data_IF_943305139642
#
_entry.id   IF_943305139642
#
_cell.length_a   1.000
_cell.length_b   1.000
_cell.length_c   1.000
_cell.angle_alpha   90.00
_cell.angle_beta   90.00
_cell.angle_gamma   90.00
#
_symmetry.space_group_name_H-M   'P 1'
#
loop_
_entity.id
_entity.type
_entity.pdbx_description
1 polymer ?
#
# COMPACT_ATOMS: atom_id res chain seq x y z
N UNK A 1 -40.07 -4.49 3.22
CA UNK A 1 -39.10 -4.24 2.68
C UNK A 1 -37.96 -4.44 2.17
N UNK A 2 -38.23 -3.44 0.90
CA UNK A 2 -38.00 -4.03 -0.52
C UNK A 2 -36.13 -3.14 -0.94
N UNK A 3 -35.09 -3.58 -0.65
CA UNK A 3 -34.20 -3.31 -1.15
C UNK A 3 -33.79 -2.94 -2.93
N UNK A 4 -33.20 -1.65 -2.49
CA UNK A 4 -33.37 -0.64 -4.14
C UNK A 4 -32.10 -0.48 -3.92
N UNK A 5 -31.23 0.11 -5.12
CA UNK A 5 -29.78 0.52 -5.58
C UNK A 5 -29.87 1.96 -4.97
N UNK A 6 -28.94 2.39 -4.61
CA UNK A 6 -28.62 3.64 -3.84
C UNK A 6 -28.63 4.81 -5.23
N UNK A 7 -29.39 5.83 -4.84
CA UNK A 7 -29.22 7.04 -5.89
C UNK A 7 -28.26 7.98 -5.15
N UNK A 8 -27.18 9.13 -6.27
CA UNK A 8 -26.23 9.91 -5.49
C UNK A 8 -27.01 11.06 -4.93
N UNK A 9 -28.47 11.57 -5.37
CA UNK A 9 -29.28 12.24 -4.43
C UNK A 9 -29.88 11.66 -2.92
N UNK A 10 -29.65 10.74 -2.61
CA UNK A 10 -30.07 9.55 -1.39
C UNK A 10 -28.76 10.19 -0.13
N UNK A 11 -29.50 10.83 1.26
CA UNK A 11 -29.25 11.64 2.15
C UNK A 11 -28.39 10.45 2.50
N UNK A 12 -26.82 10.12 2.68
CA UNK A 12 -26.05 9.40 3.65
C UNK A 12 -25.76 9.65 4.88
N UNK A 13 -25.84 10.70 5.13
CA UNK A 13 -25.91 11.68 6.34
C UNK A 13 -25.62 10.11 7.39
N UNK A 14 -27.11 9.42 7.68
CA UNK A 14 -27.18 8.91 8.62
C UNK A 14 -26.76 7.20 8.36
N UNK A 15 -26.16 6.60 7.45
CA UNK A 15 -25.42 5.46 7.10
C UNK A 15 -24.58 5.25 7.95
N UNK A 16 -25.01 5.15 9.55
CA UNK A 16 -24.16 4.49 10.23
C UNK A 16 -25.11 3.11 11.08
N UNK A 17 -24.35 2.08 10.40
CA UNK A 17 -24.42 0.88 10.74
C UNK A 17 -25.05 0.49 12.37
N UNK A 18 -24.77 1.64 12.95
CA UNK A 18 -25.51 1.72 14.51
C UNK A 18 -24.77 0.41 15.42
N UNK A 19 -24.01 -0.87 14.80
CA UNK A 19 -23.19 -1.43 15.48
C UNK A 19 -21.62 -1.04 14.85
N UNK A 20 -21.28 -0.64 16.45
CA UNK A 20 -19.85 -0.15 16.80
C UNK A 20 -18.62 -1.42 15.89
N UNK A 21 -19.26 -2.95 16.28
CA UNK A 21 -18.22 -3.87 15.50
C UNK A 21 -18.71 -3.94 13.88
N UNK A 22 -19.72 -3.51 13.68
CA UNK A 22 -19.34 -3.58 12.40
C UNK A 22 -19.18 -2.02 11.08
N UNK A 23 -18.67 -1.29 12.23
CA UNK A 23 -17.85 -0.24 11.75
C UNK A 23 -16.43 -0.36 11.74
N UNK A 24 -16.03 -1.37 13.10
CA UNK A 24 -14.21 -1.70 12.94
C UNK A 24 -14.40 -2.96 12.11
N UNK A 25 -15.29 -3.81 11.47
CA UNK A 25 -15.16 -4.50 10.85
C UNK A 25 -14.84 -4.00 8.97
N UNK A 26 -15.60 -2.82 9.01
CA UNK A 26 -15.43 -1.65 7.39
C UNK A 26 -14.17 -1.38 7.84
N UNK A 27 -14.02 -0.40 8.65
CA UNK A 27 -12.56 -0.28 8.51
C UNK A 27 -11.54 -0.83 8.57
N UNK A 28 -11.35 -2.43 8.55
CA UNK A 28 -10.65 -3.31 9.13
C UNK A 28 -10.63 -3.69 7.38
N UNK A 29 -11.46 -4.19 7.24
CA UNK A 29 -12.08 -4.94 5.66
C UNK A 29 -12.66 -4.21 4.52
N UNK A 30 -13.00 -3.02 4.36
CA UNK A 30 -13.33 -2.58 3.46
C UNK A 30 -12.34 -2.19 2.69
N UNK A 31 -12.59 -2.49 1.29
CA UNK A 31 -11.12 -2.25 0.32
C UNK A 31 -10.25 -3.01 0.11
N UNK A 32 -10.30 -4.25 0.97
CA UNK A 32 -8.88 -4.69 0.82
C UNK A 32 -9.00 -5.87 0.09
N UNK A 33 -8.43 -6.77 -0.60
CA UNK A 33 -8.38 -7.73 -1.60
C UNK A 33 -8.86 -7.31 -3.27
N UNK A 34 -9.52 -6.06 -3.30
CA UNK A 34 -9.38 -5.36 -4.61
C UNK A 34 -8.08 -5.12 -5.36
N UNK A 35 -7.15 -5.58 -5.04
CA UNK A 35 -6.10 -4.78 -6.04
C UNK A 35 -5.37 -3.76 -5.38
N UNK A 36 -5.96 -2.89 -4.47
CA UNK A 36 -5.93 -1.35 -4.18
C UNK A 36 -4.33 -1.04 -4.14
N UNK A 37 -3.73 -1.46 -2.89
CA UNK A 37 -2.34 -1.57 -2.48
C UNK A 37 -1.36 -1.92 -3.37
N UNK A 38 -1.94 -2.98 -4.61
CA UNK A 38 -0.98 -3.42 -5.65
C UNK A 38 -0.34 -1.84 -6.38
N UNK A 39 -1.87 -1.03 -6.67
CA UNK A 39 -1.74 0.13 -7.52
C UNK A 39 -1.33 1.13 -6.76
N UNK A 40 -1.21 1.08 -5.41
CA UNK A 40 -0.58 2.54 -4.90
C UNK A 40 1.06 2.46 -4.80
N UNK A 41 1.01 0.82 -4.16
CA UNK A 41 2.82 0.97 -4.22
C UNK A 41 3.13 0.90 -5.75
N UNK A 42 2.38 0.25 -6.40
CA UNK A 42 3.10 1.14 -8.20
C UNK A 42 3.32 2.76 -8.13
N UNK A 43 1.91 3.13 -8.00
CA UNK A 43 2.47 4.62 -8.13
C UNK A 43 3.69 5.16 -7.05
N UNK A 44 4.01 5.02 -5.69
CA UNK A 44 4.81 5.12 -4.91
C UNK A 44 6.00 4.94 -6.04
N UNK A 45 6.08 3.85 -6.45
CA UNK A 45 7.60 3.66 -6.85
C UNK A 45 7.76 4.04 -8.37
N UNK A 46 6.37 4.57 -9.11
CA UNK A 46 7.15 5.16 -10.03
C UNK A 46 7.26 6.97 -9.78
N UNK A 47 6.97 7.23 -8.55
CA UNK A 47 7.34 8.79 -7.73
C UNK A 47 8.68 8.35 -7.64
N UNK A 48 9.00 7.82 -6.51
CA UNK A 48 10.48 7.00 -6.32
C UNK A 48 11.24 7.32 -7.43
N UNK A 49 10.91 6.76 -8.56
CA UNK A 49 11.90 6.78 -9.14
C UNK A 49 12.27 8.16 -9.80
N UNK A 50 11.05 9.04 -10.09
CA UNK A 50 11.18 10.94 -10.67
C UNK A 50 11.72 11.19 -9.40
N UNK A 51 11.51 11.12 -8.30
CA UNK A 51 12.21 11.93 -7.10
C UNK A 51 14.17 11.38 -7.53
N UNK A 52 14.36 10.27 -7.26
CA UNK A 52 15.59 9.23 -7.36
C UNK A 52 16.51 10.40 -8.87
N UNK A 53 15.52 10.96 -9.81
CA UNK A 53 16.14 11.42 -11.08
C UNK A 53 16.40 12.77 -10.50
N UNK A 54 15.70 13.24 -10.11
CA UNK A 54 15.58 15.10 -9.92
C UNK A 54 16.34 15.64 -8.45
N UNK A 55 16.28 14.92 -7.51
CA UNK A 55 16.89 14.64 -6.19
C UNK A 55 17.67 13.80 -5.77
N UNK A 56 18.31 12.57 -6.21
CA UNK A 56 19.32 11.38 -5.62
C UNK A 56 18.31 10.97 -4.45
N UNK A 57 18.02 9.37 -5.07
CA UNK A 57 17.27 8.47 -3.83
C UNK A 57 18.27 7.72 -3.95
N UNK A 58 18.32 6.90 -3.31
CA UNK A 58 18.84 4.78 -3.39
C UNK A 58 17.75 3.90 -3.52
N UNK A 59 16.49 4.44 -2.40
CA UNK A 59 15.31 3.33 -2.65
C UNK A 59 14.25 3.56 -1.69
N UNK A 60 13.58 2.90 -1.37
CA UNK A 60 11.98 3.04 -1.03
C UNK A 60 12.14 2.44 0.67
N UNK A 61 12.02 2.96 1.49
CA UNK A 61 12.13 2.37 3.31
C UNK A 61 10.33 2.19 3.45
N UNK A 62 9.57 0.81 3.91
CA UNK A 62 8.49 0.93 4.71
C UNK A 62 8.21 0.41 5.88
N UNK A 63 8.02 0.80 7.15
CA UNK A 63 7.78 0.27 7.75
C UNK A 63 6.53 -0.49 7.54
N UNK A 64 6.68 -2.10 7.64
CA UNK A 64 5.72 -3.02 7.58
C UNK A 64 5.06 -3.19 9.16
N UNK A 65 3.47 -2.73 9.00
CA UNK A 65 2.64 -3.38 9.85
C UNK A 65 2.56 -4.80 9.89
N UNK A 66 2.59 -5.07 11.10
CA UNK A 66 2.51 -6.92 11.35
C UNK A 66 1.36 -7.42 10.73
N UNK A 67 1.87 -8.76 9.74
CA UNK A 67 1.11 -9.59 9.21
C UNK A 67 0.98 -9.11 7.51
N UNK A 68 1.96 -7.38 7.37
CA UNK A 68 1.75 -6.79 5.82
C UNK A 68 2.97 -7.23 5.70
N UNK A 69 4.50 -7.46 6.09
CA UNK A 69 5.44 -7.96 5.45
C UNK A 69 5.40 -9.09 4.11
N UNK A 70 4.51 -9.99 4.05
CA UNK A 70 4.92 -10.59 2.77
C UNK A 70 3.74 -10.32 1.61
N UNK A 71 3.20 -8.75 1.84
CA UNK A 71 3.08 -8.29 0.87
C UNK A 71 4.12 -7.30 0.25
N UNK A 72 4.58 -7.02 0.91
CA UNK A 72 6.21 -6.22 0.58
C UNK A 72 6.98 -6.98 -0.18
N UNK A 73 7.50 -8.55 0.36
CA UNK A 73 8.51 -9.09 0.33
C UNK A 73 8.33 -9.48 -1.35
N UNK A 74 7.04 -9.63 -1.69
CA UNK A 74 6.91 -10.82 -2.64
C UNK A 74 7.07 -9.15 -4.08
N UNK A 75 7.34 -8.35 -3.63
CA UNK A 75 8.00 -7.24 -4.83
C UNK A 75 9.35 -6.60 -4.63
N UNK A 76 10.09 -7.64 -3.89
CA UNK A 76 11.28 -7.71 -3.50
C UNK A 76 11.93 -6.54 -2.70
N UNK A 77 10.96 -6.19 -1.54
CA UNK A 77 11.92 -5.41 -0.07
C UNK A 77 12.24 -6.45 0.58
N UNK A 78 13.29 -6.14 1.22
CA UNK A 78 14.20 -6.93 1.85
C UNK A 78 14.01 -6.33 3.01
N UNK A 79 14.28 -7.20 4.86
CA UNK A 79 13.89 -6.60 6.04
C UNK A 79 15.64 -5.75 5.75
N UNK A 80 15.45 -5.14 6.89
CA UNK A 80 16.79 -3.84 7.43
C UNK A 80 16.64 -4.02 8.96
N UNK A 81 17.90 -3.92 8.98
CA UNK A 81 18.36 -3.87 10.93
C UNK A 81 17.52 -1.63 10.96
N UNK A 82 17.08 -1.99 12.20
CA UNK A 82 16.95 -0.82 12.50
C UNK A 82 18.33 -0.67 13.50
N UNK A 83 18.97 0.66 13.17
CA UNK A 83 19.83 1.16 13.80
C UNK A 83 19.29 2.51 14.54
N UNK A 84 18.68 3.67 14.07
CA UNK A 84 18.21 4.75 14.86
C UNK A 84 16.18 4.67 14.31
N UNK A 85 15.51 5.39 14.84
CA UNK A 85 13.96 5.58 14.56
C UNK A 85 13.19 4.25 15.19
N UNK A 86 13.47 3.79 15.65
CA UNK A 86 12.63 2.34 15.98
C UNK A 86 11.47 3.39 16.58
N UNK A 87 10.45 2.77 16.53
CA UNK A 87 9.29 3.30 17.23
C UNK A 87 9.16 2.73 18.39
N UNK A 88 8.50 3.33 19.42
CA UNK A 88 8.35 2.63 20.85
C UNK A 88 7.06 1.68 20.86
N UNK A 89 6.25 2.00 19.95
CA UNK A 89 4.38 1.76 19.42
C UNK A 89 4.41 0.21 19.51
N UNK A 90 3.87 -0.51 20.08
CA UNK A 90 3.55 -2.59 20.13
C UNK A 90 2.46 -2.46 19.57
N UNK A 91 2.50 -2.96 18.61
CA UNK A 91 3.99 -4.28 18.19
C UNK A 91 4.54 -3.59 17.16
N UNK A 92 5.84 -3.82 16.97
CA UNK A 92 6.65 -2.47 16.20
C UNK A 92 6.89 -3.27 14.93
N UNK A 93 6.84 -2.57 13.49
CA UNK A 93 6.51 -2.44 12.66
C UNK A 93 8.05 -2.94 11.68
N UNK A 94 8.11 -4.15 11.14
CA UNK A 94 9.29 -4.55 10.53
C UNK A 94 9.78 -3.55 9.28
N UNK A 95 10.48 -2.46 9.23
CA UNK A 95 11.13 -2.16 8.12
C UNK A 95 11.55 -2.53 7.00
N UNK A 96 11.43 -2.45 6.05
CA UNK A 96 11.67 -3.07 4.56
C UNK A 96 12.33 -2.34 3.79
N UNK A 97 13.24 -2.48 2.81
CA UNK A 97 13.86 -1.66 2.45
C UNK A 97 13.91 -2.00 0.23
N UNK A 98 13.72 -1.18 -0.67
CA UNK A 98 13.89 -1.43 -1.56
C UNK A 98 14.69 -0.36 -2.59
N UNK A 99 15.73 -1.46 -3.06
CA UNK A 99 16.46 0.01 -4.21
C UNK A 99 16.03 0.06 -5.07
N UNK A 100 16.15 1.57 -5.53
CA UNK A 100 16.07 2.19 -6.72
C UNK A 100 16.38 1.47 -8.11
N UNK A 101 17.74 0.97 -8.16
CA UNK A 101 17.80 -0.30 -9.01
C UNK A 101 17.08 -1.33 -9.71
N UNK A 102 16.57 -1.51 -8.35
CA UNK A 102 15.38 -3.16 -8.38
C UNK A 102 13.77 -2.31 -9.34
N UNK A 103 13.67 -1.47 -8.88
CA UNK A 103 12.93 -0.65 -9.20
C UNK A 103 12.44 -0.60 -10.45
N UNK A 104 13.73 0.33 -11.25
CA UNK A 104 14.14 0.33 -12.41
C UNK A 104 14.50 -0.61 -13.32
N UNK A 105 15.16 -1.57 -13.19
CA UNK A 105 14.45 -2.79 -13.61
C UNK A 105 13.60 -3.52 -13.99
N UNK A 106 12.75 -3.67 -12.96
CA UNK A 106 11.64 -4.01 -12.88
C UNK A 106 10.58 -3.27 -14.29
N UNK A 107 10.57 -2.12 -13.92
CA UNK A 107 10.10 -1.49 -15.19
C UNK A 107 10.14 -1.05 -16.71
N UNK A 108 11.67 -1.89 -17.08
CA UNK A 108 12.81 -1.63 -18.06
C UNK A 108 11.70 -3.15 -18.65
N UNK A 109 11.57 -4.11 -18.00
CA UNK A 109 11.53 -5.76 -18.04
C UNK A 109 9.76 -5.53 -19.23
N UNK A 110 9.14 -4.59 -18.08
CA UNK A 110 7.62 -4.52 -18.46
C UNK A 110 7.44 -4.24 -19.67
N UNK A 111 7.88 -3.10 -20.28
CA UNK A 111 7.99 -2.01 -21.37
C UNK A 111 8.23 -3.08 -22.66
N UNK A 112 9.11 -4.36 -22.03
CA UNK A 112 9.52 -4.92 -23.60
C UNK A 112 8.40 -6.26 -23.67
N UNK A 113 7.51 -6.00 -22.74
CA UNK A 113 6.81 -7.29 -22.76
C UNK A 113 4.96 -6.74 -22.73
N UNK A 114 4.50 -6.08 -23.49
CA UNK A 114 3.44 -4.75 -24.10
C UNK A 114 3.82 -5.20 -25.60
N UNK A 115 2.94 -6.39 -26.06
CA UNK A 115 3.07 -6.47 -27.44
C UNK A 115 2.02 -5.12 -27.96
N UNK A 116 2.16 -5.51 -29.73
CA UNK A 116 1.39 -4.14 -30.13
C UNK A 116 -0.10 -4.60 -30.48
#
# INVERSE_FOLDING_TARGET
>A
MEIRALNEGDDRSLFHSGDPDLVKFFHRFAGQNQGLGARLLRFVLELALRMASDYGCVGVVVDAKPGASDFYTKYGFIPVDVVEGQSDVRPQPLPLFLAIRSIAGALVQKRHESPA
#
